data_IF_370952870448
#
_entry.id   IF_370952870448
#
_cell.length_a   1.000
_cell.length_b   1.000
_cell.length_c   1.000
_cell.angle_alpha   90.00
_cell.angle_beta   90.00
_cell.angle_gamma   90.00
#
_symmetry.space_group_name_H-M   'P 1'
#
loop_
_entity.id
_entity.type
_entity.pdbx_description
1 polymer ?
#
# COMPACT_ATOMS: atom_id res chain seq x y z
N UNK A 1 -9.15 -1.46 -4.99
CA UNK A 1 -8.98 -1.95 -6.44
C UNK A 1 -8.17 -1.25 -7.31
N UNK A 2 -7.67 -2.76 -7.95
CA UNK A 2 -6.22 -2.25 -9.21
C UNK A 2 -6.86 -2.44 -10.40
N UNK A 3 -6.48 -2.06 -11.10
CA UNK A 3 -6.23 -2.28 -12.79
C UNK A 3 -5.26 -1.96 -13.79
N UNK A 4 -5.06 -2.41 -14.94
CA UNK A 4 -4.24 -2.36 -15.92
C UNK A 4 -3.72 -0.82 -15.99
N UNK A 5 -4.57 -0.02 -16.08
CA UNK A 5 -4.07 1.04 -16.25
C UNK A 5 -3.90 1.61 -14.97
N UNK A 6 -4.37 1.45 -13.93
CA UNK A 6 -3.93 2.34 -12.78
C UNK A 6 -5.23 2.78 -12.11
N UNK A 7 -5.52 2.86 -10.96
CA UNK A 7 -6.61 3.27 -10.27
C UNK A 7 -5.85 3.99 -8.80
N UNK A 8 -6.46 5.25 -8.70
CA UNK A 8 -5.81 6.18 -7.94
C UNK A 8 -6.62 5.71 -6.37
N UNK A 9 -5.73 5.48 -5.39
CA UNK A 9 -6.64 5.08 -4.13
C UNK A 9 -7.51 5.66 -3.51
N UNK A 10 -8.69 4.76 -2.28
CA UNK A 10 -9.61 6.35 -2.06
C UNK A 10 -10.09 5.72 -0.79
N UNK A 11 -10.32 6.38 0.27
CA UNK A 11 -9.88 7.66 0.48
C UNK A 11 -8.45 7.82 -0.21
N UNK A 12 -7.86 8.58 -0.73
CA UNK A 12 -6.77 9.26 -1.35
C UNK A 12 -5.78 9.68 0.42
N UNK A 13 -4.52 9.31 0.23
CA UNK A 13 -3.75 8.84 1.56
C UNK A 13 -3.72 10.85 1.72
N UNK A 14 -3.97 11.06 2.97
CA UNK A 14 -3.41 12.70 2.82
C UNK A 14 -2.66 13.19 4.21
N UNK A 15 -1.88 13.69 4.43
CA UNK A 15 -1.21 14.07 5.98
C UNK A 15 -0.68 15.32 6.49
N UNK A 16 -0.95 15.92 7.33
CA UNK A 16 -0.03 17.07 7.86
C UNK A 16 1.19 16.66 8.51
N UNK A 17 2.67 17.39 7.70
CA UNK A 17 3.76 16.84 8.54
C UNK A 17 4.19 18.25 9.35
N UNK A 18 4.76 18.50 10.73
CA UNK A 18 4.86 19.33 11.32
C UNK A 18 6.28 19.39 12.02
N UNK A 19 7.14 20.50 12.38
CA UNK A 19 8.38 20.26 13.46
C UNK A 19 9.44 20.09 12.52
N UNK A 20 9.42 19.89 10.94
CA UNK A 20 10.61 19.58 10.36
C UNK A 20 11.66 21.15 10.37
N UNK A 21 12.31 20.91 10.28
CA UNK A 21 13.67 22.41 10.16
C UNK A 21 13.69 23.13 8.99
N UNK A 22 12.90 24.60 9.09
CA UNK A 22 12.79 24.85 7.62
C UNK A 22 13.86 25.66 6.84
N UNK A 23 14.71 25.60 7.23
CA UNK A 23 16.34 25.66 6.43
C UNK A 23 16.63 24.14 5.73
N UNK A 24 16.25 23.05 5.94
CA UNK A 24 16.23 21.99 5.47
C UNK A 24 15.37 21.34 4.02
N UNK A 25 16.06 20.27 3.08
CA UNK A 25 15.34 20.15 2.14
C UNK A 25 14.94 18.46 3.15
N UNK A 26 13.91 17.95 1.88
CA UNK A 26 13.31 16.52 2.39
C UNK A 26 12.79 16.56 1.36
N UNK A 27 12.78 14.76 0.81
CA UNK A 27 12.01 13.95 -0.19
C UNK A 27 11.17 12.88 0.90
N UNK A 28 9.75 13.02 0.65
CA UNK A 28 9.06 12.40 1.55
C UNK A 28 8.35 11.36 -0.03
N UNK A 29 7.93 9.94 0.19
CA UNK A 29 7.72 8.79 0.08
C UNK A 29 6.74 7.91 0.08
N UNK A 30 6.32 7.42 -0.36
CA UNK A 30 5.55 6.10 0.24
C UNK A 30 5.17 4.81 -0.48
N UNK A 31 5.43 3.90 0.49
CA UNK A 31 6.01 2.85 0.40
C UNK A 31 4.18 1.80 0.98
N UNK A 32 3.63 0.90 -0.07
CA UNK A 32 2.93 0.54 0.34
C UNK A 32 3.41 -1.08 0.33
N UNK A 33 2.95 -2.05 1.71
CA UNK A 33 4.00 -3.17 2.13
C UNK A 33 2.49 -4.53 2.22
N UNK A 34 2.93 -5.54 2.36
CA UNK A 34 2.33 -6.49 2.33
C UNK A 34 1.49 -6.89 4.35
N UNK A 35 0.16 -6.23 4.67
CA UNK A 35 0.35 -6.81 5.56
C UNK A 35 0.30 -8.08 6.28
N UNK A 36 0.08 -8.97 5.62
CA UNK A 36 0.21 -10.42 6.18
C UNK A 36 1.06 -11.13 5.07
N UNK A 37 1.61 -12.50 5.15
CA UNK A 37 1.92 -13.52 3.94
C UNK A 37 0.90 -13.86 3.43
N UNK A 38 -0.70 -14.04 3.40
CA UNK A 38 -1.47 -14.77 3.09
C UNK A 38 -2.14 -14.59 1.76
N UNK A 39 -2.63 -15.34 1.38
CA UNK A 39 -3.52 -14.81 -0.21
C UNK A 39 -5.40 -15.38 0.64
N UNK A 40 -5.79 -13.79 0.61
CA UNK A 40 -7.10 -13.79 0.38
C UNK A 40 -8.54 -14.15 -0.81
N UNK A 41 -9.08 -14.38 -0.15
CA UNK A 41 -10.31 -14.60 -0.87
C UNK A 41 -11.87 -14.56 0.08
N UNK A 42 -12.55 -13.68 -0.86
CA UNK A 42 -14.10 -13.80 0.12
C UNK A 42 -15.04 -14.31 -0.18
N UNK A 43 -15.66 -15.10 0.64
CA UNK A 43 -16.58 -16.01 0.60
C UNK A 43 -17.63 -16.13 1.78
N UNK A 44 -18.64 -16.29 1.43
CA UNK A 44 -20.02 -16.37 2.36
C UNK A 44 -20.24 -15.38 3.21
N UNK A 45 -19.42 -13.96 2.62
CA UNK A 45 -19.49 -12.26 3.30
C UNK A 45 -18.36 -12.13 4.43
N UNK A 46 -17.51 -13.09 4.27
CA UNK A 46 -16.17 -13.08 5.15
C UNK A 46 -15.10 -13.12 4.21
N UNK A 47 -13.71 -13.06 4.84
CA UNK A 47 -12.60 -12.88 4.16
C UNK A 47 -11.47 -13.85 4.92
N UNK A 48 -11.70 -15.04 4.51
CA UNK A 48 -10.81 -16.33 4.63
C UNK A 48 -9.44 -16.43 3.86
N UNK A 49 -8.25 -17.27 4.38
CA UNK A 49 -6.92 -17.28 3.75
C UNK A 49 -7.01 -18.64 3.14
N UNK A 50 -6.49 -19.02 1.39
CA UNK A 50 -6.92 -19.42 0.63
C UNK A 50 -5.59 -19.82 -0.08
N UNK A 51 -4.02 -19.17 0.57
CA UNK A 51 -2.30 -19.81 0.40
C UNK A 51 -1.85 -18.95 0.87
N UNK A 52 -0.62 -19.09 0.60
CA UNK A 52 0.58 -17.64 0.99
C UNK A 52 0.17 -16.70 -0.26
N UNK A 53 0.57 -15.30 0.18
CA UNK A 53 0.54 -14.42 -1.00
C UNK A 53 2.18 -14.46 -1.69
N UNK A 54 2.08 -13.98 -2.82
CA UNK A 54 3.54 -14.25 -3.93
C UNK A 54 4.29 -13.35 -3.51
N UNK A 55 5.49 -13.69 -3.24
CA UNK A 55 6.64 -13.52 -2.47
C UNK A 55 7.33 -12.20 -3.56
N UNK A 56 6.45 -11.69 -4.39
CA UNK A 56 7.25 -10.74 -5.61
C UNK A 56 7.24 -9.20 -4.87
N UNK A 57 8.80 -9.14 -4.28
CA UNK A 57 9.11 -8.13 -3.63
C UNK A 57 9.43 -6.94 -4.97
N UNK A 58 9.36 -7.34 -5.97
CA UNK A 58 9.73 -6.05 -7.20
C UNK A 58 8.99 -5.49 -7.12
N UNK A 59 7.61 -5.78 -6.50
CA UNK A 59 6.47 -5.11 -6.98
C UNK A 59 6.00 -3.66 -6.23
N UNK A 60 7.34 -3.43 -5.03
CA UNK A 60 7.26 -2.05 -4.04
C UNK A 60 7.39 -1.04 -4.68
N UNK A 61 6.55 -0.32 -5.69
CA UNK A 61 7.36 0.75 -6.38
C UNK A 61 6.97 1.98 -5.18
N UNK A 62 8.25 2.64 -5.12
CA UNK A 62 8.08 4.09 -4.22
C UNK A 62 7.41 4.82 -5.06
N UNK A 63 6.06 5.50 -3.92
CA UNK A 63 5.33 6.46 -4.80
C UNK A 63 5.52 7.80 -4.40
#
# INVERSE_FOLDING_TARGET
>A
IITKQGRRMFPFLSFNINGLNPTAHYNVFVEVVLADPNHWRFQGGKWVTCGKADNNMQGNKMY
#
